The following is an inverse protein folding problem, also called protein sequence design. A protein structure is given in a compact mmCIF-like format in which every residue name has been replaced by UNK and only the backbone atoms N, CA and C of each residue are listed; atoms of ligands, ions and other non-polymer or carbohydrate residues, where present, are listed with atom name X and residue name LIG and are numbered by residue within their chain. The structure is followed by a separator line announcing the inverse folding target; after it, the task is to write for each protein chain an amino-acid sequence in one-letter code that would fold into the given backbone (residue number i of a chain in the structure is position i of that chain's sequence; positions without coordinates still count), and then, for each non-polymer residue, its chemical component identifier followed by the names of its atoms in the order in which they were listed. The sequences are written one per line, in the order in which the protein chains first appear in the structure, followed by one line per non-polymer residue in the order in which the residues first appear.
data_IF_027727207749
#
_entry.id   IF_027727207749
#
_cell.length_a   1.000
_cell.length_b   1.000
_cell.length_c   1.000
_cell.angle_alpha   90.00
_cell.angle_beta   90.00
_cell.angle_gamma   90.00
#
_symmetry.space_group_name_H-M   'P 1'
#
loop_
_entity.id
_entity.type
_entity.pdbx_description
1 polymer ?
#
# COMPACT_ATOMS: atom_id res chain seq x y z
N UNK A 1 -10.96 -22.95 13.90
CA UNK A 1 -9.74 -22.18 13.37
C UNK A 1 -10.39 -21.46 12.44
N UNK A 2 -10.40 -19.59 12.65
CA UNK A 2 -10.90 -19.27 11.30
C UNK A 2 -9.76 -19.27 10.16
N UNK A 3 -10.56 -19.93 9.15
CA UNK A 3 -9.53 -20.10 8.18
C UNK A 3 -9.90 -18.90 7.17
N UNK A 4 -8.68 -18.01 6.93
CA UNK A 4 -8.80 -17.47 6.36
C UNK A 4 -8.75 -18.33 4.42
N UNK A 5 -9.86 -17.92 3.78
CA UNK A 5 -9.58 -18.38 2.24
C UNK A 5 -9.20 -17.34 1.61
N UNK A 6 -8.31 -18.20 0.52
CA UNK A 6 -7.78 -17.15 -0.61
C UNK A 6 -8.47 -15.62 -1.07
N UNK A 7 -9.54 -15.80 -1.42
CA UNK A 7 -10.76 -14.96 -1.53
C UNK A 7 -10.46 -14.21 -0.41
N UNK A 8 -10.55 -14.11 1.10
CA UNK A 8 -11.04 -12.77 1.89
C UNK A 8 -9.44 -12.28 1.93
N UNK A 9 -8.38 -13.22 1.58
CA UNK A 9 -7.09 -12.25 1.71
C UNK A 9 -6.90 -11.76 0.50
N UNK A 10 -7.11 -12.00 -0.81
CA UNK A 10 -7.28 -10.59 -1.71
C UNK A 10 -7.90 -9.83 -1.48
N UNK A 11 -8.86 -9.69 -0.70
CA UNK A 11 -10.20 -8.93 -0.64
C UNK A 11 -9.44 -7.47 0.15
N UNK A 12 -8.62 -8.79 1.38
CA UNK A 12 -7.99 -7.58 3.05
C UNK A 12 -6.43 -7.15 1.97
N UNK A 13 -5.74 -7.72 1.23
CA UNK A 13 -4.75 -6.89 0.30
C UNK A 13 -5.22 -5.75 -0.91
N UNK A 14 -6.86 -5.60 -1.22
CA UNK A 14 -7.34 -4.35 -2.00
C UNK A 14 -7.84 -3.53 -0.90
N UNK A 15 -8.06 -3.87 0.10
CA UNK A 15 -8.27 -2.59 1.28
C UNK A 15 -6.45 -2.01 2.11
N UNK A 16 -5.77 -3.14 1.87
CA UNK A 16 -4.37 -2.66 2.42
C UNK A 16 -4.19 -1.18 1.31
N UNK A 17 -4.24 -1.44 0.01
CA UNK A 17 -3.89 -1.10 -1.05
C UNK A 17 -4.82 0.38 -0.73
N UNK A 18 -5.70 0.84 -0.27
CA UNK A 18 -6.60 1.62 -0.51
C UNK A 18 -6.61 2.64 0.88
N UNK A 19 -5.94 1.75 2.09
CA UNK A 19 -5.68 2.14 3.26
C UNK A 19 -4.38 1.88 3.83
N UNK A 20 -3.59 3.06 3.38
CA UNK A 20 -2.06 2.88 3.92
C UNK A 20 -2.20 2.62 5.26
N UNK A 21 -1.49 2.13 6.69
CA UNK A 21 -0.95 2.43 7.95
C UNK A 21 0.40 2.82 7.87
N UNK A 22 0.73 4.09 7.91
CA UNK A 22 2.15 4.51 7.82
C UNK A 22 2.85 5.00 9.20
N UNK A 23 1.60 4.46 10.39
CA UNK A 23 2.31 4.80 11.65
C UNK A 23 2.46 3.37 12.16
N UNK A 24 2.48 2.05 11.55
CA UNK A 24 3.16 1.06 11.71
C UNK A 24 3.62 0.22 10.22
N UNK A 25 4.88 1.09 9.87
CA UNK A 25 5.29 0.70 8.26
C UNK A 25 5.65 -0.43 8.24
N UNK A 26 5.48 -0.88 7.44
CA UNK A 26 6.91 -2.54 6.88
C UNK A 26 8.12 -1.69 6.44
N UNK A 27 7.69 -0.40 5.39
CA UNK A 27 9.04 0.24 4.76
C UNK A 27 8.70 1.73 5.18
N UNK A 28 10.04 2.04 5.93
CA UNK A 28 9.78 3.15 6.87
C UNK A 28 10.69 4.95 5.50
N UNK A 29 10.76 4.38 4.72
CA UNK A 29 11.07 5.44 3.44
C UNK A 29 9.92 5.25 3.37
N UNK A 30 8.64 4.86 2.40
CA UNK A 30 7.42 4.99 1.63
C UNK A 30 6.65 5.60 2.60
N UNK A 31 6.87 5.22 4.30
CA UNK A 31 5.88 5.38 5.31
C UNK A 31 6.36 7.25 5.29
N UNK A 32 7.71 7.42 5.53
CA UNK A 32 7.63 8.97 5.54
C UNK A 32 7.51 9.89 4.44
N UNK A 33 7.81 9.04 3.63
CA UNK A 33 6.84 10.01 1.82
C UNK A 33 5.63 10.16 2.09
N UNK A 34 4.84 9.18 2.59
CA UNK A 34 3.83 8.96 2.72
C UNK A 34 2.70 10.28 3.74
N UNK A 35 3.59 10.21 4.96
CA UNK A 35 3.31 11.27 5.90
C UNK A 35 4.09 12.41 5.73
N UNK A 36 5.13 12.81 5.10
CA UNK A 36 6.13 14.06 5.14
C UNK A 36 5.65 14.91 3.38
N UNK A 37 5.50 14.03 2.53
CA UNK A 37 5.68 14.28 1.00
C UNK A 37 4.03 13.50 0.72
N UNK A 38 3.03 13.79 0.62
CA UNK A 38 2.00 13.17 -0.08
C UNK A 38 1.98 13.41 -1.43
N UNK A 39 2.29 14.26 -1.89
CA UNK A 39 2.15 14.53 -3.77
C UNK A 39 3.37 13.96 -3.79
N UNK A 40 4.50 14.01 -3.40
CA UNK A 40 5.71 13.27 -4.05
C UNK A 40 5.46 11.74 -3.86
N UNK A 41 4.80 11.21 -2.72
CA UNK A 41 4.51 9.83 -2.44
C UNK A 41 3.13 9.72 -3.86
N UNK A 42 2.46 10.28 -4.28
CA UNK A 42 1.43 9.70 -5.25
C UNK A 42 1.85 10.11 -6.71
N UNK A 43 2.31 10.86 -7.33
CA UNK A 43 3.65 10.56 -8.29
C UNK A 43 4.30 9.57 -8.12
N UNK A 44 5.29 9.14 -7.08
CA UNK A 44 5.79 7.59 -7.10
C UNK A 44 5.09 6.53 -7.33
N UNK A 45 4.11 6.73 -7.12
CA UNK A 45 2.93 5.62 -6.24
C UNK A 45 2.78 5.07 -7.79
N UNK A 46 2.46 6.14 -8.64
CA UNK A 46 1.49 5.95 -9.93
C UNK A 46 2.76 6.01 -11.01
N UNK A 47 3.88 6.01 -10.81
CA UNK A 47 5.09 5.93 -11.57
C UNK A 47 5.00 3.96 -11.36
N UNK A 48 5.52 3.26 -10.05
CA UNK A 48 5.67 2.19 -10.12
C UNK A 48 4.51 1.27 -10.45
N UNK A 49 3.22 2.10 -10.26
CA UNK A 49 2.16 1.23 -11.16
C UNK A 49 2.24 0.94 -12.32
N UNK A 50 2.96 2.18 -13.04
CA UNK A 50 2.83 2.50 -14.70
C UNK A 50 4.09 0.83 -14.73
N UNK A 51 5.18 1.12 -14.52
CA UNK A 51 5.82 0.58 -14.38
C UNK A 51 6.16 -0.92 -14.11
N UNK A 52 5.40 -1.17 -13.51
CA UNK A 52 5.31 -2.84 -12.86
C UNK A 52 3.74 -3.65 -12.79
N UNK A 53 3.06 -2.80 -12.84
CA UNK A 53 1.24 -3.48 -12.95
C UNK A 53 0.53 -2.69 -13.94
N UNK A 54 1.09 -2.12 -15.07
CA UNK A 54 0.03 -2.01 -15.87
C UNK A 54 -0.38 -3.24 -16.91
#
# INVERSE_FOLDING_TARGET
AAAMTLRTVLLSLQALLSAAEPDDPQDAVVARQYKENPEMFRQTAKHWTSAYAG
#
